data_IF_500369223050
#
_entry.id   IF_500369223050
#
_cell.length_a   1.000
_cell.length_b   1.000
_cell.length_c   1.000
_cell.angle_alpha   90.00
_cell.angle_beta   90.00
_cell.angle_gamma   90.00
#
_symmetry.space_group_name_H-M   'P 1'
#
loop_
_entity.id
_entity.type
_entity.pdbx_description
1 polymer ?
#
# COMPACT_ATOMS: atom_id res chain seq x y z
N UNK A 1 66.06 3.06 -30.27
CA UNK A 1 65.65 2.89 -28.61
C UNK A 1 64.16 3.63 -28.92
N UNK A 2 63.00 3.16 -29.00
CA UNK A 2 61.78 3.48 -29.02
C UNK A 2 61.39 2.72 -27.68
N UNK A 3 61.01 3.60 -26.64
CA UNK A 3 60.38 2.84 -25.17
C UNK A 3 59.20 3.09 -25.08
N UNK A 4 58.44 1.48 -25.62
CA UNK A 4 57.19 1.19 -25.68
C UNK A 4 56.64 1.39 -24.68
N UNK A 5 55.46 2.22 -24.69
CA UNK A 5 54.20 2.32 -23.46
C UNK A 5 53.11 1.38 -24.05
N UNK A 6 53.34 0.17 -23.74
CA UNK A 6 52.05 -1.03 -23.75
C UNK A 6 51.74 -1.06 -22.64
N UNK A 7 50.29 -0.74 -23.09
CA UNK A 7 48.96 -0.07 -21.66
C UNK A 7 48.74 -1.82 -21.09
N UNK A 8 48.77 -2.13 -20.23
CA UNK A 8 48.52 -3.21 -19.00
C UNK A 8 47.97 -3.81 -19.37
N UNK A 9 47.95 -5.14 -20.08
CA UNK A 9 47.49 -6.36 -20.27
C UNK A 9 46.28 -6.49 -19.07
N UNK A 10 45.19 -5.67 -18.68
CA UNK A 10 44.25 -6.19 -17.81
C UNK A 10 43.21 -6.41 -18.53
N UNK A 11 42.71 -7.67 -18.84
CA UNK A 11 41.65 -7.74 -19.10
C UNK A 11 40.94 -8.27 -18.02
N UNK A 12 40.24 -6.95 -17.58
CA UNK A 12 39.11 -6.77 -16.33
C UNK A 12 38.22 -8.43 -17.17
N UNK A 13 38.00 -9.64 -17.02
CA UNK A 13 36.84 -10.23 -16.68
C UNK A 13 35.58 -9.39 -17.15
N UNK A 14 34.92 -9.87 -18.13
CA UNK A 14 33.81 -9.01 -18.47
C UNK A 14 33.26 -8.87 -17.05
N UNK A 15 33.41 -7.54 -16.39
CA UNK A 15 32.39 -7.63 -15.14
C UNK A 15 31.40 -7.04 -15.27
N UNK A 16 30.76 -8.05 -14.93
CA UNK A 16 28.96 -8.68 -15.06
C UNK A 16 28.23 -7.21 -14.31
N UNK A 17 27.67 -6.20 -15.01
CA UNK A 17 26.99 -5.03 -13.97
C UNK A 17 27.29 -3.90 -14.50
N UNK A 18 26.22 -2.98 -14.63
CA UNK A 18 26.03 -1.34 -15.55
C UNK A 18 26.96 -0.36 -15.24
N UNK A 19 28.32 -0.99 -13.75
CA UNK A 19 28.34 0.15 -13.55
C UNK A 19 30.28 -0.13 -13.62
N UNK A 20 30.65 -1.33 -14.34
CA UNK A 20 31.79 -1.45 -14.97
C UNK A 20 32.18 -1.36 -16.37
N UNK A 21 31.44 -0.66 -16.46
CA UNK A 21 32.15 -0.51 -18.26
C UNK A 21 32.97 0.65 -18.37
N UNK A 22 33.71 -0.08 -19.40
CA UNK A 22 35.09 0.49 -19.99
C UNK A 22 35.39 2.33 -19.99
N UNK A 23 34.55 3.34 -20.00
CA UNK A 23 34.29 4.49 -19.65
C UNK A 23 33.88 4.89 -17.98
N UNK A 24 34.26 4.18 -17.34
CA UNK A 24 34.10 4.43 -15.93
C UNK A 24 35.23 4.15 -15.30
N UNK A 25 35.63 4.86 -14.08
CA UNK A 25 36.88 4.88 -13.43
C UNK A 25 36.72 3.65 -13.09
N UNK A 26 37.72 3.02 -12.95
CA UNK A 26 38.52 1.32 -12.12
C UNK A 26 38.19 1.50 -10.63
N UNK A 27 37.14 0.86 -10.22
CA UNK A 27 36.77 1.23 -8.77
C UNK A 27 36.79 -0.36 -8.59
N UNK A 28 37.74 -1.38 -7.67
CA UNK A 28 38.01 -2.62 -6.83
C UNK A 28 36.32 -2.91 -6.25
N UNK A 29 36.17 -2.03 -5.88
CA UNK A 29 34.75 -2.15 -4.34
C UNK A 29 33.81 -1.98 -5.08
N UNK A 30 32.81 -3.20 -5.29
CA UNK A 30 31.40 -2.63 -5.59
C UNK A 30 30.73 -1.92 -5.36
N UNK A 31 30.87 -1.11 -4.33
CA UNK A 31 30.17 0.31 -3.79
C UNK A 31 31.31 1.23 -3.48
N UNK A 32 31.35 2.36 -3.17
CA UNK A 32 32.20 3.41 -1.96
C UNK A 32 31.55 3.88 -0.66
N UNK A 33 30.13 3.19 -0.13
CA UNK A 33 29.22 3.86 0.51
C UNK A 33 30.06 3.12 1.57
N UNK A 34 29.84 3.72 2.97
CA UNK A 34 30.36 3.04 4.02
C UNK A 34 29.53 3.29 5.18
N UNK A 35 28.21 4.26 4.88
CA UNK A 35 26.55 3.77 5.54
C UNK A 35 26.36 2.99 5.58
N UNK A 36 25.01 2.85 6.76
CA UNK A 36 23.70 1.43 6.76
C UNK A 36 22.79 1.74 5.35
N UNK A 37 23.67 1.65 4.32
CA UNK A 37 22.50 2.32 3.14
C UNK A 37 21.28 1.00 3.04
N UNK A 38 21.83 -0.42 3.40
CA UNK A 38 20.87 -1.62 3.85
C UNK A 38 19.75 -1.32 4.99
N UNK A 39 19.59 -0.17 5.72
CA UNK A 39 18.84 -0.29 6.94
C UNK A 39 17.84 0.45 6.27
N UNK A 40 17.36 1.26 5.81
CA UNK A 40 15.90 1.75 4.63
C UNK A 40 15.37 0.28 3.97
N UNK A 41 16.02 0.14 3.23
CA UNK A 41 15.32 -1.37 2.51
C UNK A 41 14.75 -2.30 3.46
N UNK A 42 15.94 -2.90 3.94
CA UNK A 42 15.74 -3.85 5.31
C UNK A 42 14.35 -3.49 6.56
N UNK A 43 14.54 -1.93 6.61
CA UNK A 43 13.41 -1.75 7.88
C UNK A 43 11.99 -1.88 6.71
N UNK A 44 11.95 -1.64 5.56
CA UNK A 44 10.89 -1.54 4.69
C UNK A 44 10.03 -2.83 4.07
N UNK A 45 11.24 -3.65 3.53
CA UNK A 45 10.82 -4.75 4.00
C UNK A 45 10.04 -5.70 5.14
N UNK A 46 11.17 -5.83 6.00
CA UNK A 46 10.14 -6.06 7.37
C UNK A 46 8.93 -5.90 7.87
N UNK A 47 8.89 -4.15 7.46
CA UNK A 47 7.42 -3.81 7.85
C UNK A 47 6.52 -4.57 6.83
N UNK A 48 6.67 -4.15 5.59
CA UNK A 48 5.63 -4.99 4.28
C UNK A 48 5.57 -6.32 5.14
N UNK A 49 6.56 -7.09 5.01
CA UNK A 49 6.82 -8.45 5.49
C UNK A 49 5.83 -8.67 6.64
N UNK A 50 5.91 -8.18 7.84
CA UNK A 50 5.27 -8.24 9.06
C UNK A 50 3.57 -7.74 8.86
N UNK A 51 3.04 -7.14 8.02
CA UNK A 51 1.80 -6.80 7.47
C UNK A 51 1.30 -8.08 6.73
N UNK A 52 2.27 -8.45 5.23
CA UNK A 52 1.64 -9.78 4.81
C UNK A 52 1.62 -10.44 5.91
N UNK A 53 2.32 -11.19 6.68
CA UNK A 53 2.37 -11.93 7.57
C UNK A 53 0.60 -11.90 8.43
N UNK A 54 0.30 -10.92 8.82
CA UNK A 54 -0.86 -10.61 9.48
C UNK A 54 -1.94 -10.28 8.85
N UNK A 55 -1.98 -9.91 7.80
CA UNK A 55 -2.72 -9.90 6.59
C UNK A 55 -3.57 -11.29 5.97
N UNK A 56 -2.43 -12.02 6.29
CA UNK A 56 -2.68 -13.28 5.74
C UNK A 56 -2.89 -14.33 7.05
N UNK A 57 -2.42 -14.49 8.08
CA UNK A 57 -3.13 -14.95 9.27
C UNK A 57 -4.82 -14.04 8.87
N UNK A 58 -5.08 -13.12 8.98
CA UNK A 58 -6.21 -12.81 9.20
C UNK A 58 -7.11 -13.01 7.80
N UNK A 59 -6.74 -13.08 6.97
CA UNK A 59 -7.43 -13.36 5.99
C UNK A 59 -7.83 -14.88 5.96
N UNK A 60 -6.85 -15.43 6.44
CA UNK A 60 -7.38 -17.11 6.55
C UNK A 60 -8.27 -17.32 7.72
N UNK A 61 -8.07 -17.00 8.74
CA UNK A 61 -8.88 -17.43 9.89
C UNK A 61 -10.18 -17.34 9.80
N UNK A 62 -10.78 -16.32 9.35
CA UNK A 62 -12.38 -16.24 8.82
C UNK A 62 -13.22 -15.95 10.01
N UNK A 63 -12.80 -15.82 10.97
CA UNK A 63 -13.27 -15.37 12.39
C UNK A 63 -12.77 -14.25 13.07
N UNK A 64 -14.07 -13.99 14.00
CA UNK A 64 -13.97 -12.62 14.84
C UNK A 64 -13.63 -11.39 14.44
N UNK A 65 -13.77 -10.76 13.14
CA UNK A 65 -14.31 -10.36 12.13
C UNK A 65 -14.96 -8.88 12.58
N UNK A 66 -16.33 -9.64 13.83
CA UNK A 66 -17.32 -8.66 13.67
C UNK A 66 -17.78 -8.56 15.16
N UNK A 67 -18.46 -7.23 15.86
CA UNK A 67 -18.26 -7.00 17.14
C UNK A 67 -19.15 -6.07 17.22
N UNK A 68 -20.46 -5.75 17.07
CA UNK A 68 -21.29 -4.41 17.05
C UNK A 68 -21.02 -3.74 17.86
N UNK A 69 -20.79 -2.46 17.57
CA UNK A 69 -21.17 -1.83 15.73
C UNK A 69 -20.14 -1.99 14.83
N UNK A 70 -18.36 -2.30 15.76
CA UNK A 70 -17.62 -2.74 14.47
C UNK A 70 -17.53 -3.66 13.55
N UNK A 71 -16.87 -3.67 12.25
CA UNK A 71 -16.50 -4.71 11.42
C UNK A 71 -15.30 -4.58 10.88
N UNK A 72 -14.11 -5.48 10.67
CA UNK A 72 -12.87 -5.50 10.59
C UNK A 72 -12.87 -4.56 9.12
N UNK A 73 -11.80 -3.74 8.61
CA UNK A 73 -11.90 -3.48 7.36
C UNK A 73 -10.96 -4.08 6.44
N UNK A 74 -10.73 -5.67 6.71
CA UNK A 74 -10.23 -7.01 6.00
C UNK A 74 -11.39 -7.77 5.11
N UNK A 75 -12.60 -7.46 6.61
CA UNK A 75 -13.91 -8.11 5.93
C UNK A 75 -15.48 -7.33 5.25
N UNK A 76 -15.18 -5.96 5.26
CA UNK A 76 -16.26 -5.16 5.07
C UNK A 76 -15.55 -4.64 3.13
N UNK A 77 -16.61 -4.68 2.23
CA UNK A 77 -18.24 -5.30 2.49
C UNK A 77 -18.17 -6.91 2.23
N UNK A 78 -19.44 -7.38 3.22
CA UNK A 78 -19.31 -9.23 2.76
C UNK A 78 -19.99 -9.10 1.49
N UNK A 79 -19.02 -9.99 0.50
CA UNK A 79 -19.79 -9.85 -0.57
C UNK A 79 -20.10 -10.99 -0.56
N UNK A 80 -20.04 -12.62 0.00
CA UNK A 80 -20.10 -13.70 0.05
C UNK A 80 -21.18 -14.50 0.72
N UNK A 81 -21.91 -15.12 0.48
CA UNK A 81 -23.42 -15.69 1.25
C UNK A 81 -22.11 -16.13 2.73
N UNK A 82 -21.51 -16.53 3.00
CA UNK A 82 -20.36 -16.77 4.31
C UNK A 82 -20.27 -16.32 5.25
N UNK A 83 -19.97 -14.97 4.71
CA UNK A 83 -20.23 -14.22 5.78
C UNK A 83 -20.68 -13.68 6.35
N UNK A 84 -20.20 -13.26 8.28
CA UNK A 84 -21.68 -13.19 9.10
C UNK A 84 -22.19 -11.33 8.93
N UNK A 85 -23.74 -11.29 8.48
CA UNK A 85 -24.28 -10.52 7.98
C UNK A 85 -24.19 -9.06 9.19
N UNK A 86 -23.95 -7.99 8.96
CA UNK A 86 -23.89 -6.65 9.55
C UNK A 86 -24.48 -6.35 9.72
N UNK A 87 -25.98 -5.65 11.06
CA UNK A 87 -26.82 -4.60 10.81
C UNK A 87 -26.92 -3.73 10.31
N UNK A 88 -28.03 -3.74 9.40
CA UNK A 88 -27.77 -2.56 8.29
C UNK A 88 -26.04 -1.77 7.64
N UNK A 89 -25.27 -2.91 7.55
CA UNK A 89 -23.87 -2.93 6.87
C UNK A 89 -23.75 -3.11 5.41
N UNK A 90 -22.81 -3.10 5.01
CA UNK A 90 -23.15 -2.86 2.83
C UNK A 90 -22.69 -4.58 3.05
N UNK A 91 -24.20 -5.69 2.84
CA UNK A 91 -23.74 -6.92 2.80
C UNK A 91 -24.55 -6.75 1.44
N UNK A 92 -23.91 -7.44 0.53
CA UNK A 92 -24.42 -7.75 -1.06
C UNK A 92 -23.67 -9.13 -1.08
N UNK A 93 -24.54 -10.13 -1.19
CA UNK A 93 -24.21 -11.43 -1.62
C UNK A 93 -23.94 -11.93 -3.22
N UNK A 94 -23.02 -11.07 -3.93
CA UNK A 94 -22.89 -11.32 -5.05
C UNK A 94 -22.07 -12.68 -5.31
N UNK A 95 -21.22 -13.12 -4.19
CA UNK A 95 -20.71 -14.38 -4.38
C UNK A 95 -21.81 -15.38 -4.00
N UNK A 96 -22.53 -16.37 -4.00
CA UNK A 96 -23.17 -17.71 -3.76
C UNK A 96 -22.54 -18.23 -2.70
N UNK A 97 -23.06 -19.31 -2.46
CA UNK A 97 -22.34 -20.35 -1.26
C UNK A 97 -21.74 -21.25 -1.90
N UNK A 98 -21.04 -21.26 -3.12
CA UNK A 98 -19.72 -21.97 -4.23
C UNK A 98 -18.38 -21.20 -3.52
N UNK A 99 -18.44 -19.96 -3.03
CA UNK A 99 -17.82 -19.55 -2.65
C UNK A 99 -17.03 -20.19 -1.56
N UNK A 100 -16.56 -21.40 -1.56
CA UNK A 100 -15.80 -22.09 -0.43
C UNK A 100 -14.61 -21.24 0.45
N UNK A 101 -13.97 -19.97 0.11
CA UNK A 101 -12.90 -19.44 1.11
C UNK A 101 -13.04 -18.73 1.80
N UNK A 102 -12.26 -17.62 2.72
CA UNK A 102 -12.66 -16.69 3.00
C UNK A 102 -12.90 -15.56 2.37
N UNK A 103 -13.80 -14.57 2.98
CA UNK A 103 -15.12 -13.51 2.68
C UNK A 103 -14.15 -12.73 1.81
N UNK A 104 -13.14 -12.03 3.19
CA UNK A 104 -11.84 -11.03 3.15
C UNK A 104 -10.60 -11.79 1.62
N UNK A 105 -10.80 -12.85 1.61
CA UNK A 105 -10.05 -12.51 -0.05
C UNK A 105 -10.55 -11.61 -1.21
N UNK A 106 -12.17 -11.60 -0.67
CA UNK A 106 -12.18 -10.90 -2.45
C UNK A 106 -12.18 -9.52 -2.10
N UNK A 107 -12.21 -9.33 -1.32
CA UNK A 107 -12.24 -7.62 -0.87
C UNK A 107 -11.18 -7.26 -0.75
N UNK A 108 -9.66 -8.13 0.14
CA UNK A 108 -8.33 -7.38 0.37
C UNK A 108 -7.80 -7.13 -1.50
N UNK A 109 -8.18 -8.07 -2.31
CA UNK A 109 -7.39 -8.07 -3.91
C UNK A 109 -7.52 -6.65 -4.30
N UNK A 110 -8.27 -5.82 -3.95
CA UNK A 110 -8.57 -4.42 -4.65
C UNK A 110 -7.87 -3.54 -3.88
N UNK A 111 -8.27 -3.28 -2.10
CA UNK A 111 -6.52 -2.45 -1.71
C UNK A 111 -5.36 -2.98 -1.91
N UNK A 112 -5.23 -4.07 -2.02
CA UNK A 112 -3.97 -5.01 -2.03
C UNK A 112 -3.42 -4.76 -3.19
N UNK A 113 -3.95 -4.87 -4.74
CA UNK A 113 -3.63 -4.02 -5.51
C UNK A 113 -3.49 -2.90 -6.01
N UNK A 114 -4.22 -2.02 -5.65
CA UNK A 114 -3.56 -0.73 -5.16
C UNK A 114 -2.27 -0.12 -4.51
N UNK A 115 -2.47 -1.01 -3.88
CA UNK A 115 -0.66 -0.61 -3.11
C UNK A 115 0.20 -1.62 -3.72
N UNK A 116 -0.09 -2.65 -4.15
CA UNK A 116 1.12 -3.13 -5.00
C UNK A 116 1.33 -2.62 -6.52
N UNK A 117 0.26 -2.04 -6.55
CA UNK A 117 1.04 -1.46 -8.41
C UNK A 117 0.98 0.63 -8.09
N UNK A 118 1.04 0.61 -6.85
CA UNK A 118 1.41 2.20 -6.42
C UNK A 118 2.95 2.24 -6.53
N UNK A 119 3.87 3.63 -7.26
CA UNK A 119 5.07 4.04 -7.58
C UNK A 119 5.69 3.78 -6.37
N UNK A 120 5.20 3.93 -5.30
CA UNK A 120 6.09 4.19 -3.96
C UNK A 120 6.26 2.72 -3.29
N UNK A 121 4.87 1.50 -3.34
CA UNK A 121 5.47 0.49 -3.11
C UNK A 121 6.22 -0.48 -3.86
N UNK A 122 6.19 -0.07 -5.23
CA UNK A 122 7.24 -0.52 -6.37
C UNK A 122 8.70 -0.50 -6.27
N UNK A 123 8.84 0.78 -6.01
CA UNK A 123 10.46 1.45 -5.16
C UNK A 123 10.48 0.65 -4.28
N UNK A 124 9.58 0.10 -3.06
CA UNK A 124 9.69 -0.58 -2.00
C UNK A 124 10.39 -1.85 -1.94
N UNK A 125 9.24 -3.17 -3.13
CA UNK A 125 9.85 -4.25 -3.37
C UNK A 125 10.95 -4.83 -4.04
N UNK A 126 11.35 -3.45 -5.29
CA UNK A 126 12.57 -2.90 -6.20
C UNK A 126 13.70 -2.80 -5.19
N UNK A 127 13.65 -2.29 -3.95
CA UNK A 127 14.93 -1.98 -3.95
C UNK A 127 15.07 -2.90 -2.79
N UNK A 128 14.51 -3.37 -1.76
CA UNK A 128 14.38 -4.91 -0.64
C UNK A 128 14.00 -6.04 -0.98
N UNK A 129 13.28 -6.26 -2.32
CA UNK A 129 13.24 -7.96 -2.49
C UNK A 129 14.00 -8.29 -3.95
N UNK A 130 14.16 -7.51 -4.77
CA UNK A 130 14.70 -7.92 -5.87
C UNK A 130 15.98 -7.13 -5.89
N UNK A 131 16.45 -5.82 -5.32
CA UNK A 131 17.87 -5.26 -5.29
C UNK A 131 17.95 -4.64 -6.38
N UNK A 132 17.27 -3.93 -6.74
CA UNK A 132 17.18 -3.07 -7.98
C UNK A 132 16.77 -1.62 -8.06
N UNK A 133 18.07 -0.62 -8.69
CA UNK A 133 19.58 -1.05 -6.92
C UNK A 133 18.54 -0.92 -6.00
N UNK A 134 19.32 -1.63 -4.95
CA UNK A 134 18.76 -1.34 -3.25
C UNK A 134 19.10 0.18 -2.72
N UNK A 135 20.36 0.67 -3.75
CA UNK A 135 20.33 1.87 -3.16
C UNK A 135 21.12 2.83 -3.89
N UNK A 136 21.28 4.53 -3.81
CA UNK A 136 21.75 5.40 -4.60
C UNK A 136 22.76 5.04 -4.21
N UNK A 137 24.12 4.75 -5.85
CA UNK A 137 25.24 4.14 -5.64
C UNK A 137 25.87 2.78 -5.05
N UNK A 138 24.64 2.05 -4.96
CA UNK A 138 25.03 0.69 -5.13
C UNK A 138 24.31 -0.23 -6.20
N UNK A 139 25.34 -0.95 -6.98
CA UNK A 139 25.18 -1.47 -8.12
C UNK A 139 23.85 -2.78 -7.98
N UNK A 140 23.26 -2.76 -8.70
CA UNK A 140 22.00 -4.04 -8.92
C UNK A 140 22.78 -5.20 -9.31
N UNK A 141 22.31 -6.17 -8.87
CA UNK A 141 23.33 -7.37 -9.04
C UNK A 141 22.92 -7.50 -10.21
N UNK A 142 21.49 -6.93 -10.74
CA UNK A 142 20.23 -8.14 -12.37
C UNK A 142 21.72 -7.37 -13.59
N UNK A 143 22.06 -8.13 -14.18
CA UNK A 143 22.71 -8.45 -15.74
C UNK A 143 21.66 -7.86 -16.66
N UNK A 144 20.34 -8.10 -16.90
CA UNK A 144 19.40 -7.92 -18.04
C UNK A 144 18.28 -7.03 -16.93
N UNK A 145 18.31 -5.98 -17.81
CA UNK A 145 15.98 -5.22 -17.14
C UNK A 145 15.71 -5.70 -18.60
N UNK A 146 14.97 -7.09 -18.03
CA UNK A 146 13.48 -7.50 -18.92
C UNK A 146 12.64 -6.26 -19.02
N UNK A 147 12.35 -4.64 -18.53
CA UNK A 147 11.36 -4.32 -18.27
C UNK A 147 10.44 -4.65 -17.80
N UNK A 148 9.40 -3.67 -17.71
CA UNK A 148 7.79 -4.01 -17.20
C UNK A 148 6.65 -4.21 -17.95
N UNK A 149 6.99 -4.40 -18.72
CA UNK A 149 6.21 -4.86 -20.03
C UNK A 149 5.84 -6.30 -20.17
N UNK A 150 6.23 -7.02 -19.15
CA UNK A 150 5.97 -8.36 -19.19
C UNK A 150 5.02 -8.84 -18.19
N UNK A 151 4.51 -10.40 -17.66
CA UNK A 151 4.11 -10.58 -16.68
C UNK A 151 5.15 -11.06 -16.26
N UNK A 152 4.58 -10.68 -14.42
CA UNK A 152 4.02 -10.31 -14.06
C UNK A 152 3.43 -8.64 -13.81
N UNK A 153 4.75 -8.22 -13.82
CA UNK A 153 5.04 -6.40 -13.71
C UNK A 153 4.66 -5.34 -14.76
N UNK A 154 3.81 -6.20 -15.67
CA UNK A 154 2.81 -5.28 -16.55
C UNK A 154 1.13 -5.50 -15.66
N UNK A 155 1.36 -5.73 -15.08
CA UNK A 155 0.01 -5.10 -13.71
C UNK A 155 0.30 -3.91 -13.32
N UNK A 156 1.35 -3.64 -12.97
CA UNK A 156 1.90 -2.15 -12.27
C UNK A 156 1.16 -1.01 -13.38
N UNK A 157 0.89 -1.35 -14.38
CA UNK A 157 0.53 -0.20 -15.42
C UNK A 157 -1.00 -0.28 -14.87
N UNK A 158 -2.17 -0.93 -14.10
CA UNK A 158 -3.00 -1.20 -13.75
C UNK A 158 -3.50 -0.37 -12.50
N UNK A 159 -2.22 0.67 -11.91
CA UNK A 159 -2.42 1.39 -10.87
C UNK A 159 -4.17 2.25 -10.93
N UNK A 160 -4.22 2.61 -12.20
CA UNK A 160 -5.04 3.97 -12.44
C UNK A 160 -6.62 3.25 -12.42
N UNK A 161 -7.03 2.09 -12.24
CA UNK A 161 -8.11 1.35 -12.29
C UNK A 161 -8.43 0.92 -10.75
N UNK A 162 -7.25 0.51 -10.16
CA UNK A 162 -7.51 -0.05 -9.04
C UNK A 162 -7.66 1.33 -8.01
N UNK A 163 -6.95 2.63 -8.68
CA UNK A 163 -7.70 3.79 -8.04
C UNK A 163 -9.10 3.90 -7.37
N UNK A 164 -9.75 3.52 -9.39
CA UNK A 164 -11.29 3.51 -9.06
C UNK A 164 -12.02 2.98 -8.06
N UNK A 165 -11.45 1.42 -7.81
CA UNK A 165 -11.83 0.59 -6.85
C UNK A 165 -11.49 0.83 -5.56
N UNK A 166 -10.65 1.69 -5.24
CA UNK A 166 -10.13 1.79 -4.12
C UNK A 166 -10.97 3.13 -3.32
N UNK A 167 -11.38 3.87 -4.56
CA UNK A 167 -12.22 5.29 -4.01
C UNK A 167 -13.77 4.31 -3.67
N UNK A 168 -14.63 3.49 -4.19
CA UNK A 168 -15.08 3.10 -3.73
C UNK A 168 -14.98 2.06 -2.12
N UNK A 169 -14.08 0.75 -2.24
CA UNK A 169 -14.10 0.53 -0.92
C UNK A 169 -14.09 1.59 0.31
N UNK A 170 -12.94 2.74 -0.08
CA UNK A 170 -13.03 3.85 1.03
C UNK A 170 -14.20 4.35 0.94
N UNK A 171 -15.03 4.79 0.32
CA UNK A 171 -16.81 4.77 0.65
C UNK A 171 -17.33 4.29 1.18
N UNK A 172 -17.51 2.22 0.97
CA UNK A 172 -18.16 1.39 1.85
C UNK A 172 -17.17 1.74 3.36
N UNK A 173 -16.05 1.97 3.80
CA UNK A 173 -15.23 1.97 5.13
C UNK A 173 -15.45 3.26 5.60
N UNK A 174 -16.06 4.20 5.06
CA UNK A 174 -16.88 5.47 5.09
C UNK A 174 -18.54 5.11 6.11
N UNK A 175 -18.80 4.41 5.71
CA UNK A 175 -20.13 3.92 5.84
C UNK A 175 -20.38 3.27 7.25
N UNK A 176 -19.42 1.95 7.01
CA UNK A 176 -18.71 1.43 8.57
C UNK A 176 -18.20 2.32 9.24
N UNK A 177 -17.56 3.25 9.24
CA UNK A 177 -17.45 4.28 10.06
C UNK A 177 -18.55 4.89 10.68
N UNK A 178 -19.68 5.76 9.74
CA UNK A 178 -20.43 6.14 10.17
C UNK A 178 -21.19 5.24 11.54
N UNK A 179 -21.61 4.01 11.12
CA UNK A 179 -22.47 2.71 11.27
C UNK A 179 -21.49 2.45 12.82
N UNK A 180 -20.06 3.00 13.14
CA UNK A 180 -19.28 2.71 14.59
C UNK A 180 -19.99 3.91 15.44
N UNK A 181 -20.92 4.79 15.32
CA UNK A 181 -21.62 5.77 16.20
C UNK A 181 -22.81 4.98 16.42
N UNK A 182 -22.93 3.68 16.34
CA UNK A 182 -24.09 3.32 17.18
C UNK A 182 -23.71 2.42 18.37
N UNK A 183 -24.26 2.01 19.24
CA UNK A 183 -24.08 0.70 20.11
C UNK A 183 -23.82 -0.66 19.78
N UNK A 184 -24.04 -1.52 21.02
CA UNK A 184 -24.34 -2.75 20.70
C UNK A 184 -25.56 -3.15 20.29
N UNK A 185 -26.97 -2.54 21.07
CA UNK A 185 -27.67 -2.50 20.30
C UNK A 185 -28.46 -1.59 19.32
N UNK A 186 -27.79 -1.07 18.16
CA UNK A 186 -27.64 -0.15 17.34
C UNK A 186 -28.48 1.23 17.39
N UNK A 187 -28.69 1.27 18.95
CA UNK A 187 -28.80 3.02 18.85
C UNK A 187 -28.01 3.88 18.27
N UNK A 188 -28.42 5.47 18.12
CA UNK A 188 -27.08 5.86 17.70
C UNK A 188 -26.67 7.16 18.87
N UNK A 189 -25.67 7.59 18.29
CA UNK A 189 -25.07 8.71 19.30
C UNK A 189 -24.35 8.77 20.19
N UNK A 190 -23.41 7.03 20.35
CA UNK A 190 -22.66 6.63 21.09
C UNK A 190 -21.01 6.73 20.07
N UNK A 191 -20.07 7.22 21.38
CA UNK A 191 -18.92 7.08 20.91
C UNK A 191 -17.94 6.45 21.63
N UNK A 192 -17.38 5.14 21.62
CA UNK A 192 -16.21 4.59 22.14
C UNK A 192 -15.04 4.76 21.43
N UNK A 193 -13.74 4.23 22.09
CA UNK A 193 -12.33 3.83 21.35
C UNK A 193 -12.88 3.43 19.64
N UNK A 194 -13.11 2.50 19.83
CA UNK A 194 -13.32 1.72 18.52
C UNK A 194 -14.30 3.03 17.64
N UNK A 195 -14.71 3.69 17.71
CA UNK A 195 -15.17 4.32 17.10
C UNK A 195 -14.27 5.07 16.38
N UNK A 196 -13.30 6.20 17.57
CA UNK A 196 -12.07 6.96 17.29
C UNK A 196 -11.07 6.17 16.33
N UNK A 197 -11.04 4.93 16.72
CA UNK A 197 -9.96 3.99 15.54
C UNK A 197 -10.22 3.82 14.29
N UNK A 198 -11.52 4.20 13.99
CA UNK A 198 -12.48 3.84 12.69
C UNK A 198 -12.56 5.27 11.78
N UNK A 199 -12.28 6.31 12.80
CA UNK A 199 -12.31 7.44 12.39
C UNK A 199 -10.94 7.90 11.82
N UNK A 200 -9.14 7.28 12.85
CA UNK A 200 -8.40 7.61 12.23
C UNK A 200 -7.99 7.12 10.92
N UNK A 201 -8.46 5.45 11.27
CA UNK A 201 -8.43 5.02 9.83
C UNK A 201 -8.53 5.30 8.58
N UNK A 202 -10.24 5.86 8.56
CA UNK A 202 -10.49 6.12 7.12
C UNK A 202 -10.31 7.72 6.91
N UNK A 203 -10.10 8.53 7.42
CA UNK A 203 -8.95 9.50 7.52
C UNK A 203 -7.61 9.13 6.80
N UNK A 204 -7.00 8.41 7.43
CA UNK A 204 -5.68 7.89 6.87
C UNK A 204 -6.02 7.37 5.21
N UNK A 205 -7.16 6.83 5.26
CA UNK A 205 -7.05 5.81 3.97
C UNK A 205 -7.63 6.68 2.80
N UNK A 206 -8.66 7.73 3.60
CA UNK A 206 -8.71 9.24 2.35
C UNK A 206 -7.70 9.72 1.72
N UNK A 207 -6.68 10.36 2.84
CA UNK A 207 -5.16 10.94 2.72
C UNK A 207 -4.62 10.22 1.93
N UNK A 208 -4.58 8.90 2.12
CA UNK A 208 -3.40 8.12 0.84
C UNK A 208 -3.93 8.08 -0.25
N UNK A 209 -5.78 7.63 -0.40
CA UNK A 209 -5.92 7.80 -1.61
C UNK A 209 -5.74 8.94 -2.71
N UNK A 210 -6.15 10.21 -1.67
CA UNK A 210 -6.28 11.28 -2.31
C UNK A 210 -4.76 11.55 -2.85
N UNK A 211 -3.70 11.46 -2.30
CA UNK A 211 -2.27 12.02 -1.93
C UNK A 211 -1.34 11.27 -3.21
N UNK A 212 -2.62 10.15 -4.01
CA UNK A 212 -2.28 9.63 -5.09
C UNK A 212 -1.62 10.48 -6.40
N UNK A 213 -0.43 10.01 -7.35
CA UNK A 213 -0.13 10.50 -8.90
C UNK A 213 -1.17 10.55 -9.26
N UNK A 214 -2.25 9.70 -8.84
CA UNK A 214 -3.87 9.19 -9.97
C UNK A 214 -4.43 10.30 -9.59
N UNK A 215 -5.17 10.36 -8.69
CA UNK A 215 -5.90 11.68 -8.08
C UNK A 215 -5.20 13.34 -8.87
N UNK A 216 -4.19 13.24 -8.52
CA UNK A 216 -3.32 14.33 -9.29
C UNK A 216 -3.84 14.91 -10.36
N UNK A 217 -3.60 13.39 -11.18
CA UNK A 217 -3.94 13.49 -12.63
C UNK A 217 -5.15 14.09 -12.75
N UNK A 218 -6.09 12.75 -12.37
CA UNK A 218 -7.49 13.34 -12.59
C UNK A 218 -7.86 14.67 -12.15
N UNK A 219 -7.67 15.45 -11.24
CA UNK A 219 -7.75 16.42 -10.75
C UNK A 219 -6.74 17.98 -11.81
N UNK A 220 -5.69 17.85 -11.70
CA UNK A 220 -5.31 18.79 -12.96
C UNK A 220 -4.56 18.54 -14.35
N UNK A 221 -4.83 17.38 -14.48
CA UNK A 221 -4.68 16.40 -15.89
C UNK A 221 -5.02 17.23 -17.33
N UNK A 222 -4.46 17.66 -18.21
CA UNK A 222 -5.01 18.40 -19.42
C UNK A 222 -5.29 20.05 -19.18
N UNK A 223 -4.50 20.51 -18.32
CA UNK A 223 -5.23 21.71 -17.95
C UNK A 223 -4.29 22.35 -18.98
N UNK A 224 -4.24 23.44 -19.97
CA UNK A 224 -3.84 24.18 -20.52
C UNK A 224 -3.42 25.89 -19.95
N UNK A 225 -4.50 26.35 -19.30
CA UNK A 225 -4.18 27.36 -18.25
C UNK A 225 -4.90 27.42 -17.15
N UNK A 226 -4.34 27.62 -16.00
CA UNK A 226 -4.51 27.59 -14.57
C UNK A 226 -5.61 28.99 -14.03
N UNK A 227 -5.42 30.38 -14.86
CA UNK A 227 -6.08 31.22 -14.41
C UNK A 227 -7.78 31.23 -15.06
N UNK A 228 -8.12 30.17 -15.71
CA UNK A 228 -9.31 29.89 -16.40
C UNK A 228 -9.78 29.02 -15.99
N UNK A 229 -9.16 27.79 -14.92
CA UNK A 229 -9.82 27.03 -14.11
C UNK A 229 -9.22 26.99 -12.74
N UNK A 230 -9.89 27.94 -11.93
CA UNK A 230 -9.31 28.22 -10.95
C UNK A 230 -9.51 27.11 -9.62
N UNK A 231 -10.56 26.70 -10.28
CA UNK A 231 -11.08 25.39 -8.88
C UNK A 231 -10.35 24.43 -9.19
N UNK A 232 -10.45 23.73 -10.53
CA UNK A 232 -8.72 22.40 -10.44
C UNK A 232 -7.46 22.86 -10.13
N UNK A 233 -6.91 24.03 -10.09
CA UNK A 233 -5.74 24.63 -10.01
C UNK A 233 -5.81 24.41 -8.69
N UNK A 234 -6.62 25.05 -7.52
CA UNK A 234 -6.69 25.00 -6.31
C UNK A 234 -6.91 23.09 -5.82
N UNK A 235 -7.82 22.66 -5.88
CA UNK A 235 -7.75 21.28 -6.03
C UNK A 235 -6.31 20.58 -6.28
N UNK A 236 -5.88 20.98 -7.59
CA UNK A 236 -4.50 20.23 -7.68
C UNK A 236 -2.93 20.83 -6.68
N UNK A 237 -3.35 22.46 -6.48
CA UNK A 237 -2.67 22.36 -5.09
C UNK A 237 -2.70 21.25 -4.20
N UNK A 238 -3.87 21.57 -3.70
CA UNK A 238 -4.11 20.41 -2.22
C UNK A 238 -4.02 19.04 -2.69
N UNK A 239 -4.54 18.16 -3.47
CA UNK A 239 -3.63 16.97 -3.77
C UNK A 239 -2.33 17.19 -4.00
N UNK A 240 -1.50 17.81 -4.62
CA UNK A 240 -0.20 18.17 -4.32
C UNK A 240 0.79 18.53 -3.20
N UNK A 241 0.34 19.31 -2.09
CA UNK A 241 0.67 19.05 -0.96
C UNK A 241 0.57 18.00 -0.16
N UNK A 242 -0.26 17.04 -0.29
CA UNK A 242 -0.67 15.44 0.20
C UNK A 242 0.03 14.63 -0.56
N UNK A 243 0.34 14.85 -1.96
CA UNK A 243 1.32 14.32 -2.79
C UNK A 243 2.60 13.93 -2.10
N UNK A 244 3.20 15.11 -1.33
CA UNK A 244 4.85 15.48 -1.40
C UNK A 244 5.00 14.53 0.06
N UNK A 245 3.32 14.36 0.74
CA UNK A 245 3.67 13.24 1.97
C UNK A 245 3.36 11.55 1.39
N UNK A 246 2.53 11.49 0.51
CA UNK A 246 2.08 10.47 0.09
C UNK A 246 2.95 8.90 1.11
N UNK A 247 4.15 8.81 0.76
CA UNK A 247 5.16 7.67 1.06
C UNK A 247 4.53 7.95 3.06
N UNK A 248 4.68 9.11 3.33
CA UNK A 248 3.98 9.01 4.84
C UNK A 248 2.76 8.59 5.17
N UNK A 249 2.07 8.75 4.83
CA UNK A 249 0.43 9.10 4.09
C UNK A 249 0.30 7.20 3.90
N UNK A 250 1.45 6.64 2.98
CA UNK A 250 1.00 5.09 2.80
C UNK A 250 1.35 4.37 4.13
N UNK A 251 2.23 4.76 4.78
CA UNK A 251 3.00 3.90 5.90
C UNK A 251 1.32 4.03 7.20
N UNK A 252 1.46 5.25 7.29
CA UNK A 252 0.01 5.89 8.67
C UNK A 252 -1.37 4.47 8.10
N UNK A 253 -1.63 4.64 7.00
CA UNK A 253 -2.50 3.87 6.32
C UNK A 253 -2.70 2.40 6.54
N UNK A 254 -1.40 1.97 6.66
CA UNK A 254 -1.10 0.66 6.52
C UNK A 254 -1.54 -0.10 7.69
N UNK A 255 -0.61 1.00 8.94
CA UNK A 255 -0.44 0.76 10.07
C UNK A 255 -2.01 1.07 10.83
N UNK A 256 -2.50 1.99 10.27
CA UNK A 256 -3.93 2.48 11.07
C UNK A 256 -5.01 1.16 10.68
N UNK A 257 -5.01 0.53 9.02
CA UNK A 257 -5.79 -0.09 8.96
C UNK A 257 -5.71 -1.73 9.79
N UNK A 258 -4.16 -2.15 9.80
CA UNK A 258 -3.81 -3.35 10.90
C UNK A 258 -4.41 -3.17 12.05
N UNK A 259 -4.34 -1.76 13.03
CA UNK A 259 -4.57 -1.43 13.81
C UNK A 259 -6.14 -1.87 14.44
N UNK A 260 -7.19 -1.39 13.23
CA UNK A 260 -8.32 -1.17 12.94
C UNK A 260 -9.07 -2.34 13.30
N UNK A 261 -8.39 -3.50 11.83
CA UNK A 261 -8.74 -4.60 11.89
C UNK A 261 -8.10 -5.98 13.34
N UNK A 262 -7.24 -5.00 13.62
CA UNK A 262 -6.60 -5.72 15.37
C UNK A 262 -7.74 -5.51 16.29
N UNK A 263 -7.91 -4.29 16.53
CA UNK A 263 -9.08 -4.20 17.22
C UNK A 263 -10.32 -4.52 17.34
N UNK A 264 -10.64 -4.87 16.06
CA UNK A 264 -12.08 -5.70 16.20
C UNK A 264 -11.84 -6.49 16.16
N UNK A 265 -10.93 -7.21 15.94
CA UNK A 265 -10.33 -8.63 16.24
C UNK A 265 -10.17 -9.22 18.18
N UNK A 266 -9.49 -8.08 18.79
CA UNK A 266 -9.57 -8.36 20.13
C UNK A 266 -11.07 -7.95 21.03
N UNK A 267 -11.65 -7.16 20.35
CA UNK A 267 -13.32 -6.71 20.93
C UNK A 267 -14.10 -7.91 20.62
N UNK A 268 -14.19 -8.97 19.28
CA UNK A 268 -15.11 -9.85 19.19
C UNK A 268 -14.28 -11.02 19.90
N UNK A 269 -13.14 -11.13 19.97
CA UNK A 269 -12.64 -12.55 20.51
C UNK A 269 -12.83 -12.40 22.23
N UNK A 270 -13.00 -11.51 22.75
CA UNK A 270 -13.75 -11.26 23.63
C UNK A 270 -12.06 -10.91 24.72
N UNK A 271 -11.07 -10.49 24.11
CA UNK A 271 -9.79 -10.56 24.58
C UNK A 271 -9.58 -9.14 25.04
N UNK A 272 -10.56 -8.04 24.75
CA UNK A 272 -10.60 -6.31 25.21
C UNK A 272 -11.39 -6.39 24.78
N UNK A 273 -12.36 -5.41 26.34
CA UNK A 273 -13.62 -4.75 26.18
C UNK A 273 -13.22 -2.84 25.66
N UNK A 274 -14.61 -3.20 24.22
CA UNK A 274 -14.40 -1.71 23.81
C UNK A 274 -14.41 -0.20 25.48
N UNK A 275 -13.78 0.27 25.34
CA UNK A 275 -13.80 1.41 26.50
C UNK A 275 -14.95 2.67 24.94
N UNK A 276 -16.08 2.76 26.12
CA UNK A 276 -17.66 3.63 25.39
C UNK A 276 -17.28 5.04 26.63
N UNK A 277 -17.17 6.24 25.70
CA UNK A 277 -17.50 7.32 26.05
C UNK A 277 -18.96 7.78 26.99
N UNK A 278 -19.74 7.72 25.33
CA UNK A 278 -21.16 7.63 25.54
C UNK A 278 -21.90 7.04 24.65
#
# INVERSE_FOLDING_TARGET
MATGTEPPATEPARARGGVRGATRAAIAAPHLRTDRWWLAPAATTAGLLAFVVYSTWRAFADSDYYAAPYVSPFYSPCLAERCRPMHAGPNWEVFGGWWGISPAIIILVFPLGFRLTCYYYRKAYYRGFWASPPACAVAEPHRTYTGETRFPLVLQNLHRYFFYAAVVVAGILTYDTALAFRDEHYAWGHMGLGTLVFLANIVLIWAYTLSCHSCRHIVGGKLKHFSRHPVRYRMWQFVGRLNARHMLLAWASLVSVALADLYVWLVASGAFDDPRFF
#
